data_IF_099812157499
#
_entry.id   IF_099812157499
#
_cell.length_a   1.000
_cell.length_b   1.000
_cell.length_c   1.000
_cell.angle_alpha   90.00
_cell.angle_beta   90.00
_cell.angle_gamma   90.00
#
_symmetry.space_group_name_H-M   'P 1'
#
loop_
_entity.id
_entity.type
_entity.pdbx_description
1 polymer ?
#
# COMPACT_ATOMS: atom_id res chain seq x y z
N UNK A 1 -12.34 -5.42 4.21
CA UNK A 1 -10.33 -4.47 4.39
C UNK A 1 -9.55 -5.02 3.55
N UNK A 2 -8.93 -6.36 3.56
CA UNK A 2 -8.08 -6.79 3.08
C UNK A 2 -8.15 -6.44 1.22
N UNK A 3 -9.08 -6.71 1.12
CA UNK A 3 -9.77 -6.72 -0.44
C UNK A 3 -9.52 -5.18 -0.86
N UNK A 4 -9.69 -4.06 0.15
CA UNK A 4 -9.93 -3.02 -0.13
C UNK A 4 -8.11 -2.39 -0.16
N UNK A 5 -7.32 -2.67 0.77
CA UNK A 5 -6.35 -2.51 0.53
C UNK A 5 -5.38 -3.21 -0.99
N UNK A 6 -5.96 -4.02 -0.99
CA UNK A 6 -5.72 -4.19 -2.44
C UNK A 6 -6.12 -3.53 -3.64
N UNK A 7 -7.11 -3.20 -3.96
CA UNK A 7 -8.13 -2.34 -4.71
C UNK A 7 -7.33 -1.19 -4.63
N UNK A 8 -6.92 -0.01 -3.83
CA UNK A 8 -6.40 0.88 -3.47
C UNK A 8 -4.83 0.76 -4.18
N UNK A 9 -4.11 -0.04 -4.24
CA UNK A 9 -3.30 -0.11 -4.47
C UNK A 9 -3.51 -0.29 -5.75
N UNK A 10 -3.91 -1.03 -6.37
CA UNK A 10 -4.11 -1.63 -8.11
C UNK A 10 -4.33 -0.26 -8.60
N UNK A 11 -5.49 0.88 -8.17
CA UNK A 11 -6.05 1.75 -8.34
C UNK A 11 -5.34 2.85 -8.66
N UNK A 12 -4.52 2.87 -7.32
CA UNK A 12 -3.68 4.32 -6.94
C UNK A 12 -2.48 4.19 -7.76
N UNK A 13 -1.72 3.18 -7.01
CA UNK A 13 -0.22 3.03 -7.25
C UNK A 13 0.07 1.84 -8.53
N UNK A 14 -0.87 1.37 -9.24
CA UNK A 14 -1.00 0.12 -10.15
C UNK A 14 -0.66 -0.98 -9.85
N UNK A 15 -0.63 -1.48 -8.50
CA UNK A 15 -0.30 -3.19 -8.63
C UNK A 15 -0.81 -3.96 -9.14
N UNK A 16 -0.57 -5.15 -9.89
CA UNK A 16 -0.92 -6.28 -10.19
C UNK A 16 -1.75 -6.81 -8.80
N UNK A 17 -2.23 -8.18 -9.18
CA UNK A 17 -3.31 -8.98 -8.22
C UNK A 17 -2.52 -9.40 -7.01
N UNK A 18 -1.39 -9.72 -7.56
CA UNK A 18 -0.33 -10.84 -6.79
C UNK A 18 1.11 -9.27 -6.24
N UNK A 19 0.94 -8.49 -6.72
CA UNK A 19 2.07 -7.29 -5.83
C UNK A 19 1.00 -6.61 -4.99
N UNK A 20 -0.59 -6.49 -5.01
CA UNK A 20 -1.18 -6.11 -3.85
C UNK A 20 -1.09 -7.21 -2.79
N UNK A 21 -1.35 -8.60 -2.89
CA UNK A 21 -1.38 -9.26 -2.07
C UNK A 21 -0.05 -9.53 -1.01
N UNK A 22 1.13 -9.49 -2.02
CA UNK A 22 2.32 -8.74 -1.34
C UNK A 22 2.46 -7.56 -0.19
N UNK A 23 1.78 -6.69 -0.88
CA UNK A 23 1.53 -5.38 0.09
C UNK A 23 0.65 -5.76 1.26
N UNK A 24 -0.51 -6.73 1.28
CA UNK A 24 -1.02 -7.07 2.17
C UNK A 24 -0.76 -8.02 2.90
N UNK A 25 0.24 -9.03 2.91
CA UNK A 25 0.87 -9.57 3.68
C UNK A 25 2.09 -8.67 4.17
N UNK A 26 2.79 -8.02 3.73
CA UNK A 26 4.08 -7.31 4.90
C UNK A 26 3.22 -6.66 5.70
N UNK A 27 1.81 -5.85 5.28
CA UNK A 27 1.20 -4.75 5.78
C UNK A 27 0.90 -5.96 7.30
N UNK A 28 0.22 -7.34 7.19
CA UNK A 28 -0.17 -8.05 8.17
C UNK A 28 0.60 -8.82 8.73
N UNK A 29 2.12 -8.87 8.58
CA UNK A 29 3.43 -9.45 9.26
C UNK A 29 3.64 -8.02 9.90
N UNK A 30 3.62 -6.98 9.27
CA UNK A 30 4.19 -6.04 10.23
C UNK A 30 5.70 -5.46 9.86
N UNK A 31 6.65 -6.41 9.15
CA UNK A 31 7.92 -6.44 8.63
C UNK A 31 8.38 -4.92 8.16
N UNK A 32 9.07 -4.04 9.02
CA UNK A 32 9.52 -3.08 8.69
C UNK A 32 10.63 -2.60 7.22
N UNK A 33 11.22 -3.56 7.33
CA UNK A 33 12.05 -3.45 6.10
C UNK A 33 11.21 -3.74 4.51
N UNK A 34 10.06 -4.59 4.92
CA UNK A 34 9.28 -4.63 3.10
C UNK A 34 8.32 -3.34 3.09
N UNK A 35 7.58 -3.23 4.66
CA UNK A 35 6.95 -1.80 4.60
C UNK A 35 7.62 -0.90 3.67
N UNK A 36 8.68 -0.52 4.01
CA UNK A 36 9.62 0.83 3.26
C UNK A 36 9.82 0.66 2.00
N UNK A 37 10.26 -0.64 1.51
CA UNK A 37 10.12 -1.03 -0.12
C UNK A 37 8.58 -0.88 -0.48
N UNK A 38 7.89 -1.67 0.09
CA UNK A 38 6.56 -1.15 -0.49
C UNK A 38 5.92 0.55 -0.58
N UNK A 39 6.71 0.96 0.39
CA UNK A 39 6.08 2.60 0.31
C UNK A 39 6.57 3.28 -0.86
N UNK A 40 7.98 3.03 -1.29
CA UNK A 40 8.81 3.54 -2.03
C UNK A 40 7.91 3.04 -3.54
N UNK A 41 7.39 1.57 -3.94
CA UNK A 41 6.89 1.14 -5.19
C UNK A 41 5.58 1.96 -4.87
N UNK A 42 5.10 2.31 -3.88
CA UNK A 42 3.23 2.59 -4.14
C UNK A 42 3.28 4.13 -4.36
N UNK A 43 4.23 4.94 -3.56
CA UNK A 43 4.17 5.90 -3.71
C UNK A 43 4.95 6.90 -5.32
N UNK A 44 5.69 5.50 -5.89
CA UNK A 44 6.14 5.87 -7.44
C UNK A 44 4.93 5.83 -8.64
N UNK A 45 4.54 4.45 -7.70
CA UNK A 45 3.14 4.19 -9.06
C UNK A 45 2.04 5.13 -9.23
N UNK A 46 2.02 5.62 -7.74
CA UNK A 46 0.65 7.04 -7.75
C UNK A 46 1.10 7.89 -7.89
N UNK A 47 2.61 8.27 -8.25
CA UNK A 47 2.88 9.56 -8.74
C UNK A 47 2.66 9.39 -10.33
N UNK A 48 3.07 8.61 -10.99
CA UNK A 48 3.00 7.86 -12.54
C UNK A 48 1.47 8.43 -12.74
N UNK A 49 0.70 8.06 -11.81
CA UNK A 49 -1.02 7.67 -11.79
C UNK A 49 -1.16 9.31 -11.02
N UNK A 50 -0.57 10.28 -11.33
CA UNK A 50 -1.30 11.88 -11.03
C UNK A 50 -1.62 12.02 -9.75
N UNK A 51 -1.18 10.83 -8.57
CA UNK A 51 -1.24 11.48 -7.53
C UNK A 51 0.00 11.92 -6.66
N UNK A 52 0.08 13.15 -6.09
CA UNK A 52 0.76 13.95 -5.42
C UNK A 52 1.71 13.30 -4.75
N UNK A 53 2.81 13.43 -4.13
CA UNK A 53 4.18 12.71 -3.74
C UNK A 53 3.65 12.68 -1.63
N UNK A 54 2.90 13.96 -1.28
CA UNK A 54 2.21 13.98 -0.47
C UNK A 54 0.95 13.39 0.19
N UNK A 55 0.59 12.97 -0.86
CA UNK A 55 -0.86 12.78 -0.40
C UNK A 55 -0.85 11.16 -0.67
N UNK A 56 0.14 10.42 -2.12
CA UNK A 56 0.73 9.52 -1.66
C UNK A 56 1.05 8.76 -0.45
N UNK A 57 2.11 9.00 -0.08
CA UNK A 57 2.78 9.25 1.25
C UNK A 57 1.45 9.13 2.23
N UNK A 58 0.83 9.95 2.50
CA UNK A 58 -0.56 9.95 3.79
C UNK A 58 -1.41 8.74 3.22
N UNK A 59 -1.52 8.72 1.99
CA UNK A 59 -3.01 7.35 1.97
C UNK A 59 -1.85 6.33 2.55
N UNK A 60 -0.46 6.16 1.98
CA UNK A 60 0.18 4.59 2.18
C UNK A 60 0.18 4.70 4.01
N UNK A 61 0.47 5.78 4.38
CA UNK A 61 0.46 5.51 6.17
C UNK A 61 -0.74 5.40 6.83
N UNK A 62 -1.82 5.61 6.17
CA UNK A 62 -3.52 5.42 6.56
C UNK A 62 -3.76 4.03 6.27
N UNK A 63 -3.05 3.57 5.08
CA UNK A 63 -3.05 2.19 4.95
C UNK A 63 -2.51 1.14 6.01
N UNK A 64 -1.14 1.49 5.91
CA UNK A 64 -0.31 0.62 7.37
C UNK A 64 -1.28 1.20 8.48
N UNK A 65 -1.66 1.80 8.71
CA UNK A 65 -2.23 2.33 9.87
C UNK A 65 -3.46 1.16 10.28
N UNK A 66 -4.02 1.16 9.17
CA UNK A 66 -5.54 0.21 8.82
C UNK A 66 -5.19 -1.58 9.23
N UNK A 67 -3.76 -1.77 8.84
CA UNK A 67 -3.70 -3.03 8.81
C UNK A 67 -3.23 -3.23 10.54
N UNK A 68 -3.15 -2.71 10.97
CA UNK A 68 -3.08 -2.92 12.52
C UNK A 68 -4.35 -3.04 13.72
N UNK A 69 -5.18 -2.76 12.81
CA UNK A 69 -6.73 -2.95 13.10
C UNK A 69 -7.48 -4.07 12.18
N UNK A 70 -7.50 -4.42 10.75
CA UNK A 70 -8.18 -4.66 10.07
C UNK A 70 -7.72 -6.21 9.77
N UNK A 71 -6.50 -6.45 10.06
CA UNK A 71 -5.70 -8.04 10.09
C UNK A 71 -6.42 -8.98 10.77
N UNK A 72 -6.93 -9.50 11.06
CA UNK A 72 -7.32 -10.92 12.49
C UNK A 72 -7.72 -12.07 10.84
#
# INVERSE_FOLDING_TARGET
YQEQVMQIAQELAGYSLGEADLLRRAMGKKIRAEMDKQRERFVSGAMERGVGKPQADFIFDLLAKFADYGFN
#
